data_IF_205459893878
#
_entry.id   IF_205459893878
#
_cell.length_a   1.000
_cell.length_b   1.000
_cell.length_c   1.000
_cell.angle_alpha   90.00
_cell.angle_beta   90.00
_cell.angle_gamma   90.00
#
_symmetry.space_group_name_H-M   'P 1'
#
loop_
_entity.id
_entity.type
_entity.pdbx_description
1 polymer ?
#
# COMPACT_ATOMS: atom_id res chain seq x y z
N UNK A 1 6.90 -8.41 -11.16
CA UNK A 1 6.87 -8.01 -10.44
C UNK A 1 5.71 -8.48 -9.75
N UNK A 2 5.86 -9.16 -8.00
CA UNK A 2 4.88 -9.62 -7.28
C UNK A 2 4.13 -8.91 -6.46
N UNK A 3 2.63 -8.48 -6.45
CA UNK A 3 2.15 -7.46 -5.57
C UNK A 3 1.48 -8.31 -4.72
N UNK A 4 1.55 -8.08 -3.54
CA UNK A 4 0.82 -9.02 -2.05
C UNK A 4 0.02 -7.73 -1.45
N UNK A 5 -1.33 -7.88 -1.26
CA UNK A 5 -2.28 -6.74 -0.37
C UNK A 5 -2.70 -7.15 0.74
N UNK A 6 -2.00 -6.63 1.84
CA UNK A 6 -2.81 -7.53 3.35
C UNK A 6 -3.71 -6.67 3.81
N UNK A 7 -4.84 -6.71 4.50
CA UNK A 7 -5.83 -5.95 5.22
C UNK A 7 -6.00 -6.55 6.14
N UNK A 8 -6.13 -5.66 7.56
CA UNK A 8 -6.64 -5.20 8.84
C UNK A 8 -7.56 -4.40 9.44
N UNK A 9 -8.47 -4.92 9.63
CA UNK A 9 -9.53 -4.73 10.47
C UNK A 9 -10.26 -3.46 9.15
N UNK A 10 -10.28 -4.03 8.15
CA UNK A 10 -11.34 -3.47 6.83
C UNK A 10 -11.39 -4.92 5.92
N UNK A 11 -12.41 -4.39 5.50
CA UNK A 11 -12.36 -5.25 4.19
C UNK A 11 -11.85 -5.03 2.76
N UNK A 12 -11.34 -5.73 2.21
CA UNK A 12 -10.23 -5.24 1.03
C UNK A 12 -11.17 -5.17 -0.46
N UNK A 13 -12.03 -4.74 -0.75
CA UNK A 13 -12.91 -4.64 -1.92
C UNK A 13 -12.16 -4.76 -3.39
N UNK A 14 -13.05 -5.22 -4.34
CA UNK A 14 -12.43 -5.01 -5.73
C UNK A 14 -11.56 -3.54 -5.86
N UNK A 15 -12.74 -2.24 -5.81
CA UNK A 15 -12.41 -1.27 -6.47
C UNK A 15 -10.99 -1.02 -5.26
N UNK A 16 -11.07 -1.14 -4.07
CA UNK A 16 -9.66 -0.65 -3.30
C UNK A 16 -8.25 -1.51 -3.81
N UNK A 17 -8.32 -2.99 -3.71
CA UNK A 17 -7.58 -3.83 -4.75
C UNK A 17 -6.66 -3.21 -6.08
N UNK A 18 -7.68 -2.88 -6.67
CA UNK A 18 -7.50 -2.22 -8.01
C UNK A 18 -7.12 -1.11 -8.11
N UNK A 19 -7.04 -0.23 -7.16
CA UNK A 19 -6.48 1.65 -6.96
C UNK A 19 -5.42 0.79 -6.27
N UNK A 20 -5.08 0.24 -5.23
CA UNK A 20 -4.29 -0.19 -5.02
C UNK A 20 -2.56 -0.50 -6.45
N UNK A 21 -3.04 -2.11 -6.92
CA UNK A 21 -2.91 -2.14 -7.69
C UNK A 21 -2.11 -1.13 -8.75
N UNK A 22 -3.13 -0.63 -9.34
CA UNK A 22 -2.62 0.45 -10.10
C UNK A 22 -1.57 1.64 -9.41
N UNK A 23 -1.79 2.22 -8.50
CA UNK A 23 -0.42 2.79 -8.09
C UNK A 23 0.08 2.06 -8.07
N UNK A 24 0.74 1.59 -7.24
CA UNK A 24 1.84 0.55 -7.22
C UNK A 24 2.48 0.58 -8.42
N UNK A 25 1.72 0.03 -9.44
CA UNK A 25 2.44 -0.55 -11.01
C UNK A 25 3.07 0.87 -11.65
N UNK A 26 2.26 1.66 -11.56
CA UNK A 26 2.42 2.89 -11.83
C UNK A 26 3.91 3.68 -11.45
N UNK A 27 3.87 3.57 -10.06
CA UNK A 27 5.25 4.15 -9.24
C UNK A 27 5.99 2.85 -9.30
N UNK A 28 6.44 1.90 -9.62
CA UNK A 28 7.58 0.80 -10.11
C UNK A 28 7.76 0.32 -11.37
N UNK A 29 6.50 1.70 -12.11
CA UNK A 29 7.21 1.01 -14.02
C UNK A 29 8.46 1.49 -14.09
N UNK A 30 9.05 2.33 -13.99
CA UNK A 30 10.46 2.42 -14.20
C UNK A 30 11.81 1.84 -14.34
N UNK A 31 11.38 0.84 -13.25
CA UNK A 31 12.04 0.09 -12.16
C UNK A 31 11.64 -1.22 -12.19
N UNK A 32 10.73 -1.89 -13.00
CA UNK A 32 10.14 -2.78 -13.16
C UNK A 32 11.00 -4.72 -13.31
N UNK A 33 12.27 -3.90 -13.68
CA UNK A 33 13.35 -5.18 -14.43
C UNK A 33 13.96 -5.32 -12.60
N UNK A 34 14.07 -4.33 -11.67
CA UNK A 34 14.93 -4.64 -10.56
C UNK A 34 13.92 -4.63 -9.37
N UNK A 35 12.40 -4.41 -9.23
CA UNK A 35 11.55 -4.75 -8.53
C UNK A 35 11.14 -6.35 -8.20
N UNK A 36 11.26 -6.50 -7.31
CA UNK A 36 10.76 -8.13 -7.57
C UNK A 36 9.65 -8.52 -6.64
N UNK A 37 9.26 -7.63 -5.64
CA UNK A 37 7.92 -8.08 -4.68
C UNK A 37 7.31 -6.70 -4.01
N UNK A 38 6.22 -6.05 -4.02
CA UNK A 38 6.01 -5.32 -3.45
C UNK A 38 4.51 -5.77 -2.32
N UNK A 39 5.18 -5.58 -0.77
CA UNK A 39 3.95 -5.91 -0.03
C UNK A 39 3.17 -4.93 0.18
N UNK A 40 1.96 -4.46 0.27
CA UNK A 40 1.43 -3.49 0.80
C UNK A 40 0.20 -3.49 2.00
N UNK A 41 0.44 -3.06 3.16
CA UNK A 41 -0.73 -3.21 4.39
C UNK A 41 -1.23 -1.85 4.74
N UNK A 42 -2.78 -2.48 4.06
CA UNK A 42 -3.56 -1.73 4.56
C UNK A 42 -4.53 -1.86 5.74
N UNK A 43 -4.93 -0.90 6.91
CA UNK A 43 -5.46 -0.96 8.15
C UNK A 43 -6.26 0.57 8.28
N UNK A 44 -7.19 0.17 9.47
CA UNK A 44 -7.68 1.02 9.89
C UNK A 44 -7.48 0.74 11.69
N UNK A 45 -7.27 1.97 12.35
CA UNK A 45 -7.06 1.97 13.71
C UNK A 45 -8.50 2.50 14.22
N UNK A 46 -8.84 1.49 15.15
CA UNK A 46 -10.19 1.54 15.50
C UNK A 46 -10.34 2.72 17.08
N UNK A 47 -10.02 3.52 16.63
CA UNK A 47 -9.87 4.18 18.03
C UNK A 47 -10.98 5.31 17.66
N UNK A 48 -11.74 5.54 18.65
CA UNK A 48 -13.02 6.39 18.27
C UNK A 48 -12.93 7.74 18.79
N UNK A 49 -11.60 8.28 18.95
CA UNK A 49 -10.77 9.59 19.12
C UNK A 49 -10.61 10.23 17.66
N UNK A 50 -9.55 9.10 16.80
CA UNK A 50 -9.24 9.65 16.19
C UNK A 50 -9.12 8.06 14.62
N UNK A 51 -9.72 8.76 13.85
CA UNK A 51 -10.45 7.84 12.42
C UNK A 51 -8.82 7.80 12.06
N UNK A 52 -8.07 6.67 11.73
CA UNK A 52 -6.97 6.61 11.20
C UNK A 52 -6.74 5.38 9.85
N UNK A 53 -6.46 5.99 8.73
CA UNK A 53 -6.30 4.51 7.69
C UNK A 53 -5.10 4.99 7.36
N UNK A 54 -4.34 3.59 7.80
CA UNK A 54 -2.72 3.51 7.12
C UNK A 54 -2.95 2.94 5.88
N UNK A 55 -1.70 3.34 5.05
CA UNK A 55 -1.17 2.31 4.06
C UNK A 55 0.44 2.38 4.31
N UNK A 56 0.77 1.56 4.27
CA UNK A 56 2.53 0.92 4.15
C UNK A 56 2.80 -0.11 3.48
N UNK A 57 3.61 0.18 2.68
CA UNK A 57 4.33 -0.48 1.35
C UNK A 57 5.82 -0.22 1.71
N UNK A 58 6.10 -1.94 1.05
CA UNK A 58 7.59 -2.32 1.20
C UNK A 58 7.59 -3.10 -0.18
N UNK A 59 8.83 -2.11 -0.06
CA UNK A 59 9.58 -2.50 -1.74
C UNK A 59 10.42 -3.54 -1.59
N UNK A 60 10.88 -4.71 -2.47
CA UNK A 60 12.09 -5.83 -2.43
C UNK A 60 12.73 -5.66 -4.11
N UNK A 61 13.70 -5.11 -4.17
CA UNK A 61 14.54 -4.75 -4.77
C UNK A 61 15.67 -5.86 -4.82
N UNK A 62 16.27 -5.33 -5.90
CA UNK A 62 18.11 -5.99 -5.85
C UNK A 62 18.85 -5.65 -4.32
N UNK A 63 19.02 -6.61 -3.51
CA UNK A 63 19.45 -6.28 -2.28
C UNK A 63 19.30 -5.07 -1.13
N UNK A 64 18.10 -4.49 -1.86
CA UNK A 64 17.76 -3.42 -1.34
C UNK A 64 16.26 -3.14 -0.82
N UNK A 65 15.69 -2.97 0.55
CA UNK A 65 14.38 -3.31 1.12
C UNK A 65 13.80 -1.88 1.00
N UNK A 66 12.82 -1.15 0.48
CA UNK A 66 12.42 0.24 0.38
C UNK A 66 10.81 0.16 1.84
N UNK A 67 10.62 0.88 2.54
CA UNK A 67 9.57 0.91 3.16
C UNK A 67 9.01 2.60 3.55
N UNK A 68 7.99 2.59 3.29
CA UNK A 68 7.03 3.87 2.87
C UNK A 68 5.38 3.97 4.07
N UNK A 69 5.38 4.61 4.65
CA UNK A 69 3.97 4.51 5.51
C UNK A 69 2.76 5.89 5.63
N UNK A 70 2.06 5.90 5.07
CA UNK A 70 1.14 7.27 5.58
C UNK A 70 -0.13 6.98 6.18
N UNK A 71 -0.69 8.01 6.94
CA UNK A 71 -2.23 7.57 7.42
C UNK A 71 -2.24 9.11 7.21
N UNK A 72 -3.69 8.81 7.19
CA UNK A 72 -5.29 9.86 6.60
C UNK A 72 -6.32 9.45 7.03
N UNK A 73 -7.28 10.14 6.73
CA UNK A 73 -8.60 9.98 7.10
C UNK A 73 -8.93 9.51 6.18
N UNK A 74 -8.48 8.85 5.33
CA UNK A 74 -9.21 8.49 3.84
C UNK A 74 -8.02 7.69 3.64
N UNK A 75 -8.52 6.07 3.08
CA UNK A 75 -7.03 5.02 2.01
C UNK A 75 -6.84 5.51 1.19
N UNK A 76 -7.93 6.25 0.40
CA UNK A 76 -6.88 6.03 -0.82
C UNK A 76 -5.96 7.43 -0.94
N UNK A 77 -6.65 8.36 0.18
CA UNK A 77 -4.92 9.42 0.37
C UNK A 77 -3.79 8.50 0.73
N UNK A 78 -4.25 7.79 1.77
CA UNK A 78 -2.89 7.37 2.51
C UNK A 78 -1.96 6.45 1.20
N UNK A 79 -2.79 5.82 0.02
CA UNK A 79 -2.63 5.35 -0.87
C UNK A 79 -1.62 6.43 -2.06
N UNK A 80 -2.06 7.32 -1.93
CA UNK A 80 -1.42 8.47 -3.06
C UNK A 80 -0.33 8.95 -1.99
N UNK A 81 -0.70 9.23 -1.01
CA UNK A 81 0.63 9.89 -0.70
C UNK A 81 2.24 8.55 0.09
N UNK A 82 1.61 7.54 -0.01
CA UNK A 82 2.58 6.70 0.05
C UNK A 82 3.63 5.98 -1.05
#
# INVERSE_FOLDING_TARGET
MKILIHSKNLELTEPLKEYTTSKITKATHHYKDIVKEADIHLSVEKNPRVSCQNAEVTIFANGIIIRAEEKSDNLYSSIDLV
#
